data_IF_672336695106
#
_entry.id   IF_672336695106
#
_cell.length_a   1.000
_cell.length_b   1.000
_cell.length_c   1.000
_cell.angle_alpha   90.00
_cell.angle_beta   90.00
_cell.angle_gamma   90.00
#
_symmetry.space_group_name_H-M   'P 1'
#
loop_
_entity.id
_entity.type
_entity.pdbx_description
1 polymer ?
#
# COMPACT_ATOMS: atom_id res chain seq x y z
N UNK A 1 -21.31 -30.29 -5.79
CA UNK A 1 -21.98 -28.70 -5.73
C UNK A 1 -20.93 -28.20 -4.42
N UNK A 2 -19.86 -27.72 -4.61
CA UNK A 2 -19.21 -26.88 -3.47
C UNK A 2 -20.25 -25.50 -3.10
N UNK A 3 -20.62 -25.76 -1.79
CA UNK A 3 -21.56 -24.79 -1.46
C UNK A 3 -20.80 -23.66 -0.99
N UNK A 4 -21.38 -22.28 -1.51
CA UNK A 4 -21.20 -20.99 -1.80
C UNK A 4 -21.00 -20.42 -0.25
N UNK A 5 -20.69 -21.22 0.59
CA UNK A 5 -20.47 -20.72 1.86
C UNK A 5 -18.77 -20.53 1.81
N UNK A 6 -18.47 -19.23 2.36
CA UNK A 6 -19.18 -17.85 1.94
C UNK A 6 -17.79 -16.95 1.84
N UNK A 7 -17.90 -16.53 0.68
CA UNK A 7 -16.54 -15.41 0.01
C UNK A 7 -16.03 -14.37 0.79
N UNK A 8 -17.33 -13.79 1.58
CA UNK A 8 -16.54 -13.18 2.92
C UNK A 8 -16.10 -13.88 4.01
N UNK A 9 -16.22 -14.84 4.64
CA UNK A 9 -15.74 -15.74 5.04
C UNK A 9 -13.83 -15.87 4.86
N UNK A 10 -13.91 -16.35 3.56
CA UNK A 10 -12.77 -16.85 2.52
C UNK A 10 -11.97 -15.60 2.72
N UNK A 11 -12.35 -14.06 2.37
CA UNK A 11 -11.76 -13.21 2.62
C UNK A 11 -10.81 -12.58 3.56
N UNK A 12 -12.10 -13.30 5.14
CA UNK A 12 -12.00 -12.65 6.50
C UNK A 12 -10.58 -13.66 6.44
N UNK A 13 -10.84 -14.74 6.52
CA UNK A 13 -9.46 -15.78 6.59
C UNK A 13 -8.35 -15.27 5.65
N UNK A 14 -8.40 -14.43 4.33
CA UNK A 14 -6.95 -14.30 3.57
C UNK A 14 -6.23 -13.08 4.33
N UNK A 15 -7.26 -12.43 4.62
CA UNK A 15 -6.99 -11.35 5.60
C UNK A 15 -6.19 -11.27 6.84
N UNK A 16 -6.87 -12.47 7.61
CA UNK A 16 -6.04 -13.03 9.26
C UNK A 16 -4.93 -13.62 8.63
N UNK A 17 -4.32 -14.47 7.83
CA UNK A 17 -3.30 -15.39 7.05
C UNK A 17 -2.40 -13.95 6.63
N UNK A 18 -2.57 -12.68 6.27
CA UNK A 18 -2.03 -12.30 5.28
C UNK A 18 -1.45 -11.39 6.20
N UNK A 19 -2.31 -10.77 7.33
CA UNK A 19 -1.97 -9.97 8.48
C UNK A 19 -0.80 -11.28 9.63
N UNK A 20 -0.80 -12.05 10.02
CA UNK A 20 -0.82 -13.05 11.18
C UNK A 20 0.35 -14.04 10.55
N UNK A 21 0.58 -14.34 9.10
CA UNK A 21 1.99 -15.18 8.98
C UNK A 21 2.40 -14.28 7.91
N UNK A 22 1.88 -13.73 6.57
CA UNK A 22 2.58 -13.52 5.81
C UNK A 22 3.56 -12.29 6.13
N UNK A 23 2.92 -11.38 6.66
CA UNK A 23 3.01 -9.81 6.85
C UNK A 23 3.34 -9.67 8.28
N UNK A 24 3.24 -10.69 9.04
CA UNK A 24 3.56 -10.53 10.95
C UNK A 24 4.90 -9.19 10.71
N UNK A 25 5.24 -8.67 11.52
CA UNK A 25 6.36 -8.31 11.76
C UNK A 25 6.43 -8.58 13.17
N UNK A 26 7.97 -8.51 13.36
CA UNK A 26 8.32 -9.25 14.21
C UNK A 26 9.83 -8.01 15.00
N UNK A 27 10.39 -7.05 14.03
CA UNK A 27 11.48 -6.14 14.79
C UNK A 27 10.26 -5.10 14.00
N UNK A 28 10.96 -3.50 14.14
CA UNK A 28 10.68 -2.33 13.80
C UNK A 28 11.07 -2.39 12.26
N UNK A 29 12.32 -2.77 11.56
CA UNK A 29 13.03 -2.82 10.31
C UNK A 29 11.71 -3.61 9.31
N UNK A 30 10.77 -4.87 9.84
CA UNK A 30 10.37 -5.61 9.32
C UNK A 30 9.07 -4.49 8.85
N UNK A 31 8.30 -3.79 10.13
CA UNK A 31 7.28 -2.82 9.88
C UNK A 31 7.60 -1.47 9.09
N UNK A 32 9.30 -0.98 8.63
CA UNK A 32 9.56 -0.17 7.68
C UNK A 32 9.11 -0.85 6.20
N UNK A 33 9.46 -2.35 6.11
CA UNK A 33 9.52 -3.29 5.05
C UNK A 33 7.86 -3.15 4.10
N UNK A 34 6.92 -3.48 5.25
CA UNK A 34 5.51 -3.49 5.49
C UNK A 34 4.92 -2.38 4.66
N UNK A 35 5.30 -1.23 5.65
CA UNK A 35 4.92 0.30 5.14
C UNK A 35 5.41 0.46 3.88
N UNK A 36 6.68 0.07 3.24
CA UNK A 36 7.03 0.63 1.67
C UNK A 36 6.33 -0.51 0.79
N UNK A 37 6.17 -1.74 0.93
CA UNK A 37 5.26 -2.90 -0.04
C UNK A 37 4.14 -1.91 0.05
N UNK A 38 3.48 -1.09 1.30
CA UNK A 38 1.81 -1.07 1.51
C UNK A 38 2.07 0.55 0.71
N UNK A 39 3.05 1.14 -0.01
CA UNK A 39 3.07 2.27 -0.52
C UNK A 39 2.94 1.95 -1.91
N UNK A 40 4.11 0.89 -2.38
CA UNK A 40 3.50 0.21 -3.87
C UNK A 40 2.61 -0.47 -4.17
N UNK A 41 1.84 -0.70 -3.04
CA UNK A 41 0.60 -1.55 -3.56
C UNK A 41 -0.09 -0.60 -3.74
N UNK A 42 -0.66 0.38 -2.70
CA UNK A 42 -1.49 1.89 -2.62
C UNK A 42 -1.77 3.10 -4.64
N UNK A 43 -0.50 2.98 -4.31
CA UNK A 43 -0.03 3.97 -4.71
C UNK A 43 0.87 3.93 -6.42
N UNK A 44 1.29 2.63 -6.54
CA UNK A 44 1.27 2.40 -7.79
C UNK A 44 1.09 1.34 -8.63
N UNK A 45 1.09 -0.11 -7.47
CA UNK A 45 0.47 -1.20 -8.40
C UNK A 45 -0.75 -1.31 -8.61
N UNK A 46 -2.13 -0.93 -7.70
CA UNK A 46 -3.33 -0.42 -7.88
C UNK A 46 -3.90 0.51 -8.84
N UNK A 47 -2.78 1.37 -8.86
CA UNK A 47 -2.84 2.16 -9.93
C UNK A 47 -2.04 2.31 -11.48
N UNK A 48 -1.51 1.65 -11.63
CA UNK A 48 -0.82 0.33 -12.98
C UNK A 48 -1.94 -0.40 -13.63
N UNK A 49 -2.64 -0.95 -12.23
CA UNK A 49 -3.73 -1.99 -12.99
C UNK A 49 -5.10 -1.42 -13.28
N UNK A 50 -5.16 -0.09 -12.38
CA UNK A 50 -6.43 0.18 -12.87
C UNK A 50 -6.46 0.61 -14.64
N UNK A 51 -5.26 1.53 -14.90
CA UNK A 51 -4.62 1.92 -15.90
C UNK A 51 -4.94 1.23 -17.20
N UNK A 52 -4.48 -0.18 -17.18
CA UNK A 52 -3.90 -1.39 -17.47
C UNK A 52 -5.56 -2.16 -17.72
N UNK A 53 -6.87 -2.40 -17.21
CA UNK A 53 -7.67 -2.32 -17.25
C UNK A 53 -9.18 -1.20 -18.01
N UNK A 54 -8.38 -0.11 -17.55
CA UNK A 54 -8.72 1.28 -18.30
C UNK A 54 -7.67 2.29 -18.97
N UNK A 55 -6.95 1.90 -20.25
CA UNK A 55 -5.96 2.97 -20.63
C UNK A 55 -7.06 4.08 -20.92
N UNK A 56 -6.07 4.89 -20.97
CA UNK A 56 -6.18 6.41 -21.06
C UNK A 56 -7.19 6.87 -22.38
N UNK A 57 -7.31 6.28 -23.52
CA UNK A 57 -7.98 6.61 -24.90
C UNK A 57 -9.25 5.68 -24.62
N UNK A 58 -9.54 4.66 -23.23
CA UNK A 58 -10.75 4.07 -23.39
C UNK A 58 -11.69 4.67 -23.47
N UNK A 59 -12.98 4.22 -24.07
CA UNK A 59 -14.48 4.74 -24.58
C UNK A 59 -15.09 3.74 -23.48
N UNK A 60 -16.49 4.66 -23.60
CA UNK A 60 -17.93 4.19 -23.10
C UNK A 60 -18.28 3.20 -24.29
N UNK A 61 -19.66 2.45 -24.10
CA UNK A 61 -19.95 1.58 -25.07
C UNK A 61 -20.82 3.24 -26.19
N UNK A 62 -21.14 4.35 -25.79
CA UNK A 62 -21.51 5.47 -26.58
C UNK A 62 -20.46 6.13 -26.81
N UNK A 63 -19.17 5.58 -27.14
CA UNK A 63 -17.95 6.46 -27.39
C UNK A 63 -17.60 7.66 -26.78
N UNK A 64 -18.16 7.52 -25.88
CA UNK A 64 -17.29 9.16 -25.02
C UNK A 64 -16.39 8.94 -24.22
N UNK A 65 -15.31 9.39 -24.32
CA UNK A 65 -14.27 8.95 -23.20
C UNK A 65 -14.45 8.48 -21.80
N UNK A 66 -14.04 7.37 -21.52
CA UNK A 66 -14.05 6.61 -19.85
C UNK A 66 -13.70 7.97 -19.27
N UNK A 67 -12.23 8.17 -18.85
CA UNK A 67 -11.48 9.43 -18.49
C UNK A 67 -11.92 10.60 -18.57
N UNK A 68 -13.65 11.25 -18.45
CA UNK A 68 -14.32 12.56 -18.47
C UNK A 68 -14.76 12.97 -17.19
N UNK A 69 -14.94 13.94 -16.85
CA UNK A 69 -15.44 14.27 -15.53
C UNK A 69 -16.52 13.37 -15.47
N UNK A 70 -16.96 13.43 -14.02
CA UNK A 70 -15.74 14.14 -12.34
C UNK A 70 -14.49 12.80 -12.23
N UNK A 71 -14.33 11.52 -13.49
CA UNK A 71 -13.23 11.20 -13.35
C UNK A 71 -12.06 11.74 -14.19
N UNK A 72 -10.62 11.37 -13.53
CA UNK A 72 -9.22 11.90 -14.38
C UNK A 72 -8.61 10.39 -13.74
N UNK A 73 -7.92 10.64 -15.46
CA UNK A 73 -6.86 9.41 -15.90
C UNK A 73 -5.62 9.35 -14.56
N UNK A 74 -5.18 8.65 -13.81
CA UNK A 74 -4.61 8.58 -12.42
C UNK A 74 -2.96 8.18 -13.19
N UNK A 75 -2.06 8.48 -12.30
CA UNK A 75 -0.73 8.15 -12.47
C UNK A 75 0.03 7.53 -11.63
N UNK A 76 0.65 6.25 -11.65
CA UNK A 76 1.36 5.77 -10.74
C UNK A 76 2.48 6.39 -10.23
N UNK A 77 2.64 6.04 -8.79
CA UNK A 77 3.76 6.74 -8.06
C UNK A 77 4.93 6.22 -8.16
N UNK A 78 6.26 6.50 -8.07
CA UNK A 78 7.35 5.89 -7.88
C UNK A 78 8.19 6.19 -6.50
N UNK A 79 8.02 5.69 -5.51
CA UNK A 79 8.47 6.11 -4.33
C UNK A 79 9.93 6.37 -4.24
N UNK A 80 10.27 7.81 -3.89
CA UNK A 80 11.35 8.47 -3.38
C UNK A 80 11.40 8.59 -1.79
N UNK A 81 12.57 8.60 -1.26
CA UNK A 81 13.06 9.01 0.36
C UNK A 81 13.07 10.68 0.12
N UNK A 82 14.01 11.33 -1.32
CA UNK A 82 13.64 12.66 -1.09
C UNK A 82 12.59 13.43 -1.50
N UNK A 83 11.38 12.84 -1.06
CA UNK A 83 9.88 13.38 -1.32
C UNK A 83 9.22 13.54 0.16
N UNK A 84 9.02 14.26 1.24
CA UNK A 84 9.24 14.28 2.19
C UNK A 84 7.51 13.53 3.07
N UNK A 85 6.36 13.80 1.08
CA UNK A 85 4.98 13.23 1.26
C UNK A 85 5.40 11.47 1.71
N UNK A 86 6.09 11.26 1.05
CA UNK A 86 6.10 9.57 0.98
C UNK A 86 7.10 8.94 2.06
N UNK A 87 7.78 9.49 2.43
CA UNK A 87 8.65 9.68 3.70
C UNK A 87 7.52 9.75 4.91
N UNK A 88 7.18 10.73 5.17
CA UNK A 88 5.88 10.69 6.26
C UNK A 88 4.88 9.36 6.11
N UNK A 89 4.25 8.83 4.61
CA UNK A 89 3.59 8.14 5.10
C UNK A 89 4.44 6.71 5.43
N UNK A 90 5.55 6.70 4.81
CA UNK A 90 6.51 5.11 5.45
C UNK A 90 6.63 5.55 7.05
N UNK A 91 6.73 6.53 7.75
CA UNK A 91 7.14 7.19 8.93
C UNK A 91 5.84 6.46 9.93
N UNK A 92 4.22 6.94 8.98
CA UNK A 92 3.56 7.21 10.20
C UNK A 92 2.69 5.66 9.92
N UNK A 93 2.69 5.16 8.88
CA UNK A 93 2.28 3.40 8.77
C UNK A 93 3.60 2.29 9.16
N UNK A 94 4.70 2.61 9.62
CA UNK A 94 5.80 2.07 9.95
C UNK A 94 5.15 2.01 11.51
N UNK A 95 5.42 3.08 11.51
CA UNK A 95 4.94 3.32 13.70
C UNK A 95 3.39 2.49 13.88
N UNK A 96 2.91 3.07 13.16
CA UNK A 96 0.98 2.38 13.43
C UNK A 96 1.12 0.76 13.15
N UNK A 97 2.23 0.52 12.25
CA UNK A 97 2.03 -1.41 12.25
C UNK A 97 2.46 -2.10 13.69
N UNK A 98 3.94 -1.62 13.95
CA UNK A 98 4.37 -1.36 15.36
C UNK A 98 3.86 -1.42 16.51
N UNK A 99 3.14 -0.35 16.49
CA UNK A 99 2.06 -0.61 17.81
C UNK A 99 1.10 -1.84 17.86
N UNK A 100 0.51 -1.56 16.21
CA UNK A 100 -0.64 -3.61 16.64
C UNK A 100 0.31 -4.55 16.63
N UNK A 101 1.53 -4.63 16.93
CA UNK A 101 2.16 -5.77 17.05
C UNK A 101 2.90 -5.90 18.27
N UNK A 102 3.28 -4.39 19.37
CA UNK A 102 4.05 -4.38 20.32
C UNK A 102 5.29 -3.86 19.94
N UNK A 103 5.34 -3.45 18.93
CA UNK A 103 6.93 -3.73 18.85
C UNK A 103 7.64 -2.33 19.36
N UNK A 104 8.34 -2.18 20.01
CA UNK A 104 8.62 -0.90 20.20
C UNK A 104 9.53 -0.06 19.18
N UNK A 105 9.08 1.06 19.14
CA UNK A 105 9.15 1.81 18.31
C UNK A 105 10.41 3.08 18.81
N UNK A 106 11.97 2.56 17.60
CA UNK A 106 12.71 3.46 18.25
C UNK A 106 12.95 5.21 17.81
N UNK A 107 13.45 5.59 19.23
CA UNK A 107 13.31 7.25 18.71
C UNK A 107 13.76 7.77 17.53
N UNK A 108 15.34 7.11 16.97
CA UNK A 108 14.95 8.07 15.67
C UNK A 108 14.10 7.61 14.62
N UNK A 109 13.44 6.77 14.58
CA UNK A 109 12.90 6.29 13.37
C UNK A 109 10.89 7.77 13.68
N UNK A 110 11.14 8.44 14.74
CA UNK A 110 10.59 9.47 14.69
C UNK A 110 10.87 10.74 14.02
N UNK A 111 12.06 10.75 13.04
CA UNK A 111 13.17 11.86 12.93
C UNK A 111 13.05 11.13 10.96
N UNK A 112 12.07 12.15 10.21
CA UNK A 112 12.36 12.03 8.75
C UNK A 112 14.21 11.91 8.28
N UNK A 113 14.56 12.15 8.80
CA UNK A 113 16.18 11.95 7.89
C UNK A 113 16.90 10.52 8.16
N UNK A 114 16.55 10.27 9.53
CA UNK A 114 17.07 9.47 9.97
C UNK A 114 16.88 8.05 9.55
N UNK A 115 15.02 7.83 9.30
CA UNK A 115 14.26 6.97 9.07
C UNK A 115 14.79 7.02 7.31
N UNK A 116 14.98 7.67 6.25
CA UNK A 116 15.53 7.42 5.51
C UNK A 116 16.37 6.86 5.09
N UNK A 117 17.57 6.89 5.75
CA UNK A 117 18.71 6.31 5.79
C UNK A 117 18.26 4.68 6.26
N UNK A 118 17.27 4.23 7.16
CA UNK A 118 16.94 3.20 7.12
C UNK A 118 15.89 2.78 5.96
N UNK A 119 15.51 3.26 4.99
CA UNK A 119 14.40 2.84 4.23
C UNK A 119 15.31 2.32 3.03
N UNK A 120 16.17 2.86 2.97
CA UNK A 120 17.86 2.76 1.63
C UNK A 120 18.48 1.59 1.97
N UNK A 121 18.75 0.72 3.00
CA UNK A 121 18.95 -0.40 3.23
C UNK A 121 18.41 -1.51 3.28
#
# INVERSE_FOLDING_TARGET
MIKAGDAQSRDTLERVLECLEKEKCETFQDCITWARLRFEDYFADRVKQLIFTFPEEASTSTGAPFWSAPKRFPHPLQFSTADPSHLHFVMAASILRAETFGISVPEWAKHPKTLAESVEK
#
